data_IF_922615246572
#
_entry.id   IF_922615246572
#
_cell.length_a   1.000
_cell.length_b   1.000
_cell.length_c   1.000
_cell.angle_alpha   90.00
_cell.angle_beta   90.00
_cell.angle_gamma   90.00
#
_symmetry.space_group_name_H-M   'P 1'
#
loop_
_entity.id
_entity.type
_entity.pdbx_description
1 polymer ?
#
# COMPACT_ATOMS: atom_id res chain seq x y z
N UNK A 1 18.22 -0.42 3.50
CA UNK A 1 18.52 -1.71 2.80
C UNK A 1 16.89 -1.09 1.97
N UNK A 2 16.82 -1.86 0.23
CA UNK A 2 15.90 -2.20 -0.16
C UNK A 2 15.67 -3.58 -0.47
N UNK A 3 13.97 -4.20 -0.80
CA UNK A 3 13.64 -5.14 -1.49
C UNK A 3 12.80 -4.48 -2.48
N UNK A 4 12.29 -5.49 -3.62
CA UNK A 4 11.85 -5.36 -4.81
C UNK A 4 10.75 -6.49 -4.54
N UNK A 5 9.71 -6.08 -5.36
CA UNK A 5 8.67 -6.96 -5.80
C UNK A 5 7.91 -6.67 -7.50
N UNK A 6 7.49 -7.76 -7.46
CA UNK A 6 6.58 -7.66 -8.68
C UNK A 6 5.00 -8.26 -8.61
N UNK A 7 4.43 -7.45 -9.07
CA UNK A 7 3.12 -8.37 -9.51
C UNK A 7 2.90 -8.70 -10.56
N UNK A 8 2.97 -9.90 -11.04
CA UNK A 8 2.49 -10.85 -12.40
C UNK A 8 1.34 -11.48 -12.34
N UNK A 9 0.38 -11.86 -11.12
CA UNK A 9 -0.60 -12.15 -11.45
C UNK A 9 -1.62 -11.81 -11.50
N UNK A 10 -3.12 -12.08 -11.39
CA UNK A 10 -4.01 -11.37 -11.02
C UNK A 10 -4.50 -12.29 -9.83
N UNK A 11 -5.68 -11.68 -9.01
CA UNK A 11 -6.12 -11.83 -7.78
C UNK A 11 -6.68 -13.42 -7.57
N UNK A 12 -6.58 -14.21 -8.12
CA UNK A 12 -6.96 -15.79 -8.66
C UNK A 12 -5.72 -16.47 -8.76
N UNK A 13 -4.26 -16.24 -9.17
CA UNK A 13 -3.56 -16.18 -9.59
C UNK A 13 -3.06 -16.72 -10.98
N UNK A 14 -4.05 -15.67 -11.87
CA UNK A 14 -3.77 -16.34 -13.41
C UNK A 14 -2.60 -15.33 -13.87
N UNK A 15 -1.34 -16.06 -14.69
CA UNK A 15 -0.06 -14.57 -15.10
C UNK A 15 -0.99 -13.76 -15.97
N UNK A 16 -0.26 -12.49 -15.61
CA UNK A 16 -1.19 -10.86 -16.75
C UNK A 16 -0.18 -11.13 -17.97
N UNK A 17 -1.62 -10.46 -18.82
CA UNK A 17 -0.39 -10.27 -20.46
C UNK A 17 0.05 -9.56 -20.39
N UNK A 18 0.43 -8.12 -19.61
CA UNK A 18 1.42 -7.06 -19.66
C UNK A 18 2.80 -7.66 -18.98
N UNK A 19 3.38 -6.05 -19.06
CA UNK A 19 4.89 -5.72 -18.16
C UNK A 19 4.13 -6.14 -16.62
N UNK A 20 5.39 -6.92 -16.09
CA UNK A 20 4.91 -6.73 -14.25
C UNK A 20 4.56 -5.14 -13.74
N UNK A 21 3.75 -5.16 -12.63
CA UNK A 21 3.94 -3.79 -11.72
C UNK A 21 5.62 -4.28 -10.72
N UNK A 22 6.09 -3.14 -11.06
CA UNK A 22 7.82 -3.51 -9.94
C UNK A 22 7.52 -2.32 -8.88
N UNK A 23 7.97 -3.02 -7.54
CA UNK A 23 7.94 -1.72 -6.83
C UNK A 23 8.99 -2.01 -6.05
N UNK A 24 9.62 -1.15 -5.49
CA UNK A 24 10.92 -1.27 -4.46
C UNK A 24 10.59 -0.79 -3.17
N UNK A 25 10.58 -1.15 -2.11
CA UNK A 25 10.01 -0.54 -0.22
C UNK A 25 11.77 -0.47 -0.20
N UNK A 26 12.33 0.73 0.50
CA UNK A 26 13.62 1.27 0.91
C UNK A 26 13.08 1.91 2.35
N UNK A 27 13.93 1.24 3.71
CA UNK A 27 13.76 1.98 5.20
C UNK A 27 14.37 2.88 4.79
N UNK A 28 13.97 4.30 5.20
CA UNK A 28 14.74 5.63 5.20
C UNK A 28 14.29 6.22 6.77
N UNK A 29 15.55 5.62 7.65
CA UNK A 29 15.71 5.42 9.34
C UNK A 29 17.32 6.14 9.48
N UNK A 30 16.50 6.97 10.81
CA UNK A 30 18.61 7.48 11.55
C UNK A 30 18.72 6.52 12.10
N UNK A 31 19.16 5.13 11.84
CA UNK A 31 19.43 3.99 12.76
C UNK A 31 18.76 4.16 14.20
N UNK A 32 17.84 3.63 14.19
CA UNK A 32 17.05 3.29 15.33
C UNK A 32 16.58 4.34 16.44
N UNK A 33 16.86 5.68 16.21
CA UNK A 33 16.52 6.79 17.11
C UNK A 33 15.06 7.32 16.92
N UNK A 34 14.64 7.63 18.53
CA UNK A 34 13.25 8.10 17.79
C UNK A 34 13.55 9.58 17.44
N UNK A 35 12.61 9.53 16.26
CA UNK A 35 12.62 11.06 15.61
C UNK A 35 11.94 11.24 14.39
N UNK A 36 11.18 12.37 13.91
CA UNK A 36 9.96 12.95 12.82
C UNK A 36 10.61 12.29 11.41
N UNK A 37 10.34 12.32 10.34
CA UNK A 37 10.83 12.03 8.74
C UNK A 37 11.60 10.50 8.84
N UNK A 38 10.94 9.34 9.44
CA UNK A 38 11.26 8.33 8.71
C UNK A 38 10.07 7.50 8.33
N UNK A 39 10.56 7.17 7.24
CA UNK A 39 9.52 6.69 6.50
C UNK A 39 10.08 5.13 5.47
N UNK A 40 9.10 4.52 5.04
CA UNK A 40 9.38 3.39 4.24
C UNK A 40 8.72 4.09 2.41
N UNK A 41 10.28 4.45 1.95
CA UNK A 41 9.97 4.67 0.58
C UNK A 41 9.94 4.35 -0.54
N UNK A 42 8.87 4.12 -1.01
CA UNK A 42 7.79 3.06 -2.35
C UNK A 42 8.04 3.52 -3.11
N UNK A 43 8.69 3.20 -4.16
CA UNK A 43 8.66 3.32 -5.44
C UNK A 43 7.93 2.42 -6.42
N UNK A 44 7.05 2.67 -7.28
CA UNK A 44 6.31 1.67 -8.36
C UNK A 44 6.69 2.34 -9.34
N UNK A 45 7.00 1.17 -10.37
CA UNK A 45 7.45 1.60 -11.85
C UNK A 45 5.84 0.42 -12.53
N UNK A 46 4.68 0.71 -13.30
CA UNK A 46 3.80 -0.03 -13.73
C UNK A 46 3.43 0.38 -15.15
N UNK A 47 2.85 0.13 -15.93
CA UNK A 47 2.23 -0.24 -17.08
C UNK A 47 1.12 1.29 -17.08
N UNK A 48 0.90 2.34 -17.82
CA UNK A 48 -0.38 2.96 -18.06
C UNK A 48 -1.34 2.35 -18.94
N UNK A 49 -2.34 2.24 -18.14
CA UNK A 49 -3.26 1.16 -18.70
C UNK A 49 -4.31 2.40 -19.79
N UNK A 50 -4.50 3.89 -18.49
CA UNK A 50 -4.99 5.17 -19.16
C UNK A 50 -6.56 4.92 -18.94
N UNK A 51 -6.76 4.55 -17.63
CA UNK A 51 -8.20 4.71 -17.13
C UNK A 51 -8.94 5.96 -16.91
N UNK A 52 -10.21 6.22 -16.94
CA UNK A 52 -10.36 7.54 -16.78
C UNK A 52 -10.33 8.52 -15.27
N UNK A 53 -9.44 9.26 -14.93
CA UNK A 53 -8.82 9.84 -13.51
C UNK A 53 -10.06 9.98 -12.69
N UNK A 54 -9.51 10.20 -11.66
CA UNK A 54 -10.72 10.96 -10.63
C UNK A 54 -10.98 12.20 -10.80
N UNK A 55 -12.14 12.27 -10.70
CA UNK A 55 -12.96 13.87 -11.54
C UNK A 55 -12.09 14.85 -10.04
N UNK A 56 -11.38 15.28 -9.59
CA UNK A 56 -10.86 15.91 -9.01
C UNK A 56 -9.60 16.07 -8.48
N UNK A 57 -8.71 17.23 -8.13
CA UNK A 57 -6.85 17.37 -8.08
C UNK A 57 -5.86 16.32 -7.49
N UNK A 58 -5.20 15.97 -8.01
CA UNK A 58 -4.12 15.25 -7.66
C UNK A 58 -4.07 15.18 -5.85
N UNK A 59 -4.20 14.30 -5.37
CA UNK A 59 -4.18 14.41 -3.74
C UNK A 59 -5.11 13.39 -2.97
N UNK A 60 -5.68 13.48 -1.77
CA UNK A 60 -6.60 12.93 -1.46
C UNK A 60 -7.99 12.16 -1.84
N UNK A 61 -7.88 10.99 -2.50
CA UNK A 61 -9.43 10.47 -3.04
C UNK A 61 -9.47 9.26 -2.76
N UNK A 62 -10.99 9.80 -1.79
CA UNK A 62 -11.65 8.65 -1.13
C UNK A 62 -12.25 7.72 -2.59
N UNK A 63 -11.98 6.09 -2.27
CA UNK A 63 -12.62 5.20 -3.20
C UNK A 63 -11.97 5.04 -4.71
N UNK A 64 -10.30 5.30 -4.44
CA UNK A 64 -9.08 5.50 -5.04
C UNK A 64 -8.99 4.35 -5.81
N UNK A 65 -9.71 3.15 -5.17
CA UNK A 65 -9.71 1.74 -6.21
C UNK A 65 -10.41 1.56 -7.26
N UNK A 66 -11.96 2.67 -7.67
CA UNK A 66 -12.61 2.42 -8.47
C UNK A 66 -11.89 3.29 -9.94
N UNK A 67 -10.62 3.75 -9.67
CA UNK A 67 -10.14 4.20 -11.35
C UNK A 67 -8.81 3.11 -11.02
N UNK A 68 -7.66 3.70 -11.89
CA UNK A 68 -6.70 2.64 -12.03
C UNK A 68 -5.88 3.28 -11.12
N UNK A 69 -4.53 2.20 -9.97
CA UNK A 69 -4.48 2.25 -8.54
C UNK A 69 -3.21 1.59 -8.28
N UNK A 70 -2.28 1.35 -7.81
CA UNK A 70 -2.01 0.37 -7.06
C UNK A 70 -1.37 0.59 -5.31
N UNK A 71 -1.87 -0.75 -4.49
CA UNK A 71 -2.31 -0.71 -3.53
C UNK A 71 -1.05 -1.41 -2.76
N UNK A 72 -0.71 -1.16 -1.27
CA UNK A 72 -0.27 -1.89 -0.70
C UNK A 72 -0.63 -2.14 1.03
N UNK A 73 -0.66 -3.23 1.39
CA UNK A 73 -1.01 -3.36 2.92
C UNK A 73 -0.17 -4.23 3.35
N UNK A 74 -0.20 -3.31 4.90
CA UNK A 74 0.97 -3.91 5.85
C UNK A 74 0.04 -4.53 6.78
N UNK A 75 0.46 -5.44 7.67
CA UNK A 75 -0.80 -6.33 8.94
C UNK A 75 0.32 -6.86 9.79
N UNK A 76 -0.74 -6.82 11.26
CA UNK A 76 -0.23 -7.58 11.93
C UNK A 76 -1.11 -8.75 12.73
N UNK A 77 -0.33 -9.69 13.50
CA UNK A 77 -1.08 -10.63 14.25
C UNK A 77 -2.60 -9.94 14.92
N UNK A 78 -2.74 -8.74 15.31
CA UNK A 78 -4.28 -8.92 15.78
C UNK A 78 -5.21 -8.14 14.94
N UNK A 79 -5.27 -8.49 12.98
CA UNK A 79 -5.42 -7.57 12.26
C UNK A 79 -5.80 -6.63 12.34
N UNK A 80 -4.36 -5.32 12.74
CA UNK A 80 -4.55 -4.45 12.47
C UNK A 80 -3.50 -4.38 11.08
N UNK A 81 -3.87 -3.28 10.46
CA UNK A 81 -3.54 -3.02 8.96
C UNK A 81 -3.58 -1.48 8.24
N UNK A 82 -2.67 -1.24 7.88
CA UNK A 82 -2.18 -0.01 6.70
C UNK A 82 -2.72 -0.06 5.86
N UNK A 83 -3.92 0.21 4.99
CA UNK A 83 -3.95 0.25 3.29
C UNK A 83 -3.77 1.67 2.93
N UNK A 84 -2.87 1.36 1.79
CA UNK A 84 -2.12 2.54 0.99
C UNK A 84 -2.47 2.45 -0.50
N UNK A 85 -3.20 3.49 -0.83
CA UNK A 85 -3.36 3.24 -2.72
C UNK A 85 -2.64 4.35 -3.13
N UNK A 86 -2.34 4.43 -4.22
CA UNK A 86 -1.77 5.31 -5.37
C UNK A 86 -2.12 5.19 -6.61
N UNK A 87 -2.56 6.47 -6.84
CA UNK A 87 -3.17 6.28 -8.70
C UNK A 87 -1.97 6.85 -9.98
N UNK A 88 -1.88 6.49 -10.94
CA UNK A 88 -0.79 7.59 -11.91
C UNK A 88 -0.99 8.88 -12.05
N UNK A 89 -2.10 9.75 -11.78
CA UNK A 89 -2.67 10.94 -12.02
C UNK A 89 -1.88 11.60 -10.43
N UNK A 90 -1.27 10.79 -9.28
CA UNK A 90 -0.66 11.69 -8.38
C UNK A 90 -2.02 11.46 -7.25
N UNK A 91 -3.69 11.28 -7.56
CA UNK A 91 -4.19 10.97 -6.21
C UNK A 91 -3.80 9.64 -5.43
N UNK A 92 -3.81 9.75 -3.82
CA UNK A 92 -3.65 8.49 -2.98
C UNK A 92 -4.52 8.45 -1.97
N UNK A 93 -4.83 7.28 -0.80
CA UNK A 93 -5.73 7.15 0.11
C UNK A 93 -4.51 5.99 0.68
N UNK A 94 -4.66 7.02 2.43
CA UNK A 94 -4.65 5.94 3.33
C UNK A 94 -5.60 5.74 4.18
N UNK A 95 -5.89 4.40 4.81
CA UNK A 95 -6.81 3.94 5.55
C UNK A 95 -6.30 2.93 6.84
N UNK A 96 -6.59 3.58 8.04
CA UNK A 96 -5.63 2.63 8.94
C UNK A 96 -6.89 1.83 9.68
N UNK A 97 -6.85 0.65 10.08
CA UNK A 97 -7.95 -0.46 10.04
C UNK A 97 -7.40 -1.05 11.27
N UNK A 98 -8.14 -1.22 12.66
CA UNK A 98 -8.41 -1.59 14.13
C UNK A 98 -9.26 -3.21 13.76
N UNK A 99 -8.90 -4.33 13.15
CA UNK A 99 -9.92 -5.10 12.53
C UNK A 99 -10.19 -5.04 11.21
N UNK A 100 -10.48 -6.26 10.78
CA UNK A 100 -10.69 -7.06 9.25
C UNK A 100 -12.02 -5.50 8.78
N UNK A 101 -11.78 -5.08 7.94
CA UNK A 101 -12.50 -3.84 7.80
C UNK A 101 -13.22 -3.12 8.41
N UNK A 102 -12.24 -2.54 9.62
CA UNK A 102 -12.69 -1.94 11.03
C UNK A 102 -11.83 -0.24 10.65
N UNK A 103 -12.15 0.52 9.83
CA UNK A 103 -11.44 1.38 9.29
C UNK A 103 -11.25 2.72 10.24
N UNK A 104 -10.42 3.22 11.70
CA UNK A 104 -10.78 3.95 12.21
C UNK A 104 -10.50 5.53 12.18
N UNK A 105 -9.07 5.30 10.97
CA UNK A 105 -9.15 6.74 10.18
C UNK A 105 -8.59 6.81 8.82
N UNK A 106 -9.61 7.14 7.76
CA UNK A 106 -9.93 6.82 6.28
C UNK A 106 -9.63 8.02 5.91
N UNK A 107 -8.60 8.71 6.07
CA UNK A 107 -7.91 9.36 5.45
C UNK A 107 -7.24 10.84 5.72
N UNK A 108 -8.52 11.25 6.74
CA UNK A 108 -8.97 12.48 6.98
C UNK A 108 -7.88 13.31 7.82
N UNK A 109 -7.24 12.87 8.09
CA UNK A 109 -5.81 13.09 9.17
C UNK A 109 -4.26 12.54 9.09
N UNK A 110 -4.89 11.99 7.27
CA UNK A 110 -3.38 11.74 6.84
C UNK A 110 -2.51 12.74 5.89
N UNK A 111 -1.57 12.50 5.47
CA UNK A 111 -0.67 13.14 4.16
C UNK A 111 0.34 12.40 4.21
N UNK A 112 0.11 12.44 2.40
CA UNK A 112 1.38 11.37 1.78
C UNK A 112 2.07 12.20 0.75
N UNK A 113 3.22 12.35 1.13
CA UNK A 113 4.23 12.64 -0.10
C UNK A 113 4.24 12.12 -1.48
N UNK A 114 3.81 12.36 -2.36
CA UNK A 114 3.24 11.48 -3.90
C UNK A 114 3.67 12.58 -4.66
N UNK A 115 5.03 11.80 -5.71
CA UNK A 115 5.32 12.28 -7.15
C UNK A 115 4.61 11.11 -8.02
N UNK A 116 4.01 11.57 -8.64
CA UNK A 116 3.38 10.33 -10.01
C UNK A 116 3.25 11.38 -11.35
N UNK A 117 4.54 10.44 -12.32
CA UNK A 117 4.72 10.71 -13.73
C UNK A 117 4.39 9.28 -14.63
N UNK A 118 3.58 10.24 -15.50
CA UNK A 118 3.00 9.15 -16.98
C UNK A 118 3.98 9.68 -17.69
N UNK A 119 4.99 8.01 -18.67
CA UNK A 119 5.64 8.84 -19.64
C UNK A 119 5.15 7.59 -20.53
N UNK A 120 4.83 7.78 -21.78
CA UNK A 120 4.23 6.97 -22.35
C UNK A 120 3.19 6.20 -22.13
N UNK A 121 3.36 4.51 -22.42
CA UNK A 121 2.92 3.17 -21.62
C UNK A 121 3.09 2.68 -20.20
N UNK A 122 3.58 3.82 -19.76
CA UNK A 122 4.06 3.51 -18.19
C UNK A 122 3.92 4.43 -17.14
N UNK A 123 3.57 4.36 -15.82
CA UNK A 123 3.94 5.58 -15.16
C UNK A 123 4.58 5.30 -13.92
N UNK A 124 5.77 5.93 -13.28
CA UNK A 124 6.63 5.97 -12.23
C UNK A 124 5.80 6.64 -10.93
N UNK A 125 5.39 6.43 -9.89
CA UNK A 125 5.06 7.11 -8.33
C UNK A 125 6.34 6.79 -7.47
N UNK A 126 6.77 7.83 -6.90
CA UNK A 126 7.77 7.63 -5.61
C UNK A 126 6.68 7.95 -4.73
N UNK A 127 6.82 7.54 -3.39
CA UNK A 127 6.00 8.10 -2.17
C UNK A 127 6.28 7.58 -0.67
N UNK A 128 6.09 8.22 -0.24
CA UNK A 128 6.70 8.16 1.56
C UNK A 128 5.86 7.66 2.34
N UNK A 129 5.80 6.55 3.03
CA UNK A 129 4.32 5.78 4.30
C UNK A 129 5.48 6.59 5.88
N UNK A 130 4.85 7.20 6.22
CA UNK A 130 5.39 7.66 7.28
C UNK A 130 5.32 6.34 8.34
N UNK A 131 6.43 6.33 8.94
CA UNK A 131 6.41 5.43 10.00
C UNK A 131 5.12 5.23 11.50
N UNK A 132 4.82 6.47 11.60
CA UNK A 132 3.66 6.87 12.57
C UNK A 132 2.19 5.93 12.01
N UNK A 133 2.27 5.86 10.54
CA UNK A 133 1.16 5.08 9.64
C UNK A 133 1.38 3.67 10.16
N UNK A 134 2.19 2.91 10.17
CA UNK A 134 2.63 1.44 9.85
C UNK A 134 1.85 0.90 11.66
N UNK A 135 0.55 -0.41 11.51
CA UNK A 135 0.51 -1.01 12.78
C UNK A 135 1.93 -1.45 13.47
N UNK A 136 1.60 -1.54 14.76
CA UNK A 136 2.76 -2.19 15.97
C UNK A 136 2.85 -3.86 15.00
N UNK A 137 4.48 -4.04 15.19
CA UNK A 137 4.87 -5.89 14.66
C UNK A 137 4.19 -6.07 13.83
N UNK A 138 4.08 -5.31 12.48
CA UNK A 138 4.08 -5.70 11.31
C UNK A 138 4.76 -7.14 11.01
N UNK A 139 3.78 -7.82 10.43
CA UNK A 139 4.58 -9.62 10.19
C UNK A 139 3.73 -9.95 8.90
N UNK A 140 2.90 -9.52 8.46
CA UNK A 140 2.62 -9.98 6.72
C UNK A 140 2.08 -8.54 6.03
N UNK A 141 2.41 -8.63 4.71
CA UNK A 141 1.90 -7.47 3.62
C UNK A 141 0.88 -8.54 2.82
N UNK A 142 0.45 -7.46 1.67
CA UNK A 142 0.55 -7.90 0.15
C UNK A 142 0.36 -6.50 -0.59
N UNK A 143 0.73 -6.74 -1.67
CA UNK A 143 0.47 -5.66 -3.22
C UNK A 143 -0.71 -5.84 -3.98
N UNK A 144 -1.14 -4.78 -4.73
CA UNK A 144 -2.30 -4.96 -5.16
C UNK A 144 -2.33 -3.95 -6.46
N UNK A 145 -2.56 -4.27 -7.58
CA UNK A 145 -3.31 -3.15 -8.78
C UNK A 145 -4.44 -3.52 -9.28
N UNK A 146 -4.85 -2.61 -9.60
CA UNK A 146 -6.79 -2.41 -10.38
C UNK A 146 -6.15 -1.45 -11.26
N UNK A 147 -6.90 -2.03 -12.67
CA UNK A 147 -6.57 -1.58 -13.67
C UNK A 147 -8.22 -1.89 -14.57
N UNK A 148 -8.40 -1.24 -15.69
CA UNK A 148 -9.88 -1.43 -16.62
C UNK A 148 -10.74 -0.59 -16.17
N UNK A 149 -12.07 -0.32 -17.07
CA UNK A 149 -13.20 0.03 -16.51
C UNK A 149 -14.43 -0.45 -16.80
N UNK A 150 -15.38 0.16 -15.92
CA UNK A 150 -16.56 -0.64 -15.84
C UNK A 150 -16.47 -2.10 -15.25
N UNK A 151 -17.14 -2.64 -16.86
CA UNK A 151 -16.67 -4.27 -16.84
C UNK A 151 -15.85 -4.97 -17.31
N UNK A 152 -14.68 -4.04 -17.33
CA UNK A 152 -13.20 -4.65 -18.22
C UNK A 152 -12.25 -4.46 -16.90
N UNK A 153 -12.40 -4.50 -15.65
CA UNK A 153 -11.67 -4.56 -14.10
C UNK A 153 -11.15 -5.46 -14.49
N UNK A 154 -9.55 -5.38 -13.96
CA UNK A 154 -8.44 -5.84 -14.07
C UNK A 154 -8.41 -6.08 -12.20
N UNK A 155 -8.10 -7.12 -11.66
CA UNK A 155 -7.38 -7.18 -10.11
C UNK A 155 -6.61 -8.18 -10.09
N UNK A 156 -5.07 -7.32 -9.65
CA UNK A 156 -3.80 -8.11 -9.58
C UNK A 156 -3.53 -8.43 -8.23
N UNK A 157 -2.23 -9.12 -8.14
CA UNK A 157 -2.25 -9.29 -6.37
C UNK A 157 -0.95 -9.56 -6.49
N UNK A 158 0.53 -9.55 -5.95
CA UNK A 158 0.92 -9.83 -5.50
C UNK A 158 1.51 -11.04 -4.93
N UNK A 159 0.52 -11.31 -4.26
CA UNK A 159 -0.01 -12.83 -3.72
C UNK A 159 -2.03 -13.11 -3.83
N UNK A 160 -1.80 -14.19 -4.84
CA UNK A 160 -3.44 -14.42 -4.82
C UNK A 160 -4.30 -14.09 -3.44
N UNK A 161 -5.59 -13.90 -3.63
CA UNK A 161 -6.35 -13.46 -2.53
C UNK A 161 -7.00 -14.72 -2.28
N UNK A 162 -7.63 -15.82 -2.78
CA UNK A 162 -8.31 -17.15 -2.94
C UNK A 162 -7.05 -18.18 -2.63
N UNK A 163 -8.05 -19.35 -2.32
CA UNK A 163 -7.36 -20.72 -2.79
C UNK A 163 -8.44 -21.76 -3.39
N UNK A 164 -9.74 -20.95 -4.42
CA UNK A 164 -10.13 -21.55 -5.17
C UNK A 164 -11.03 -21.56 -4.45
N UNK A 165 -11.73 -21.23 -3.04
CA UNK A 165 -13.37 -21.22 -2.71
C UNK A 165 -13.98 -19.65 -2.77
N UNK A 166 -13.27 -18.95 -3.24
CA UNK A 166 -14.40 -17.62 -3.57
C UNK A 166 -14.11 -17.11 -4.83
N UNK A 167 -15.19 -16.72 -5.48
CA UNK A 167 -15.84 -16.27 -6.64
C UNK A 167 -15.47 -14.62 -7.17
N UNK A 168 -14.65 -14.17 -6.22
CA UNK A 168 -14.42 -12.76 -6.40
C UNK A 168 -13.51 -11.94 -5.44
N UNK A 169 -12.68 -11.18 -6.04
CA UNK A 169 -11.26 -10.07 -5.43
C UNK A 169 -11.99 -9.56 -3.63
N UNK A 170 -11.18 -9.57 -2.93
CA UNK A 170 -11.26 -9.46 -1.75
C UNK A 170 -9.62 -8.91 -1.00
N UNK A 171 -9.54 -7.80 -1.25
CA UNK A 171 -8.17 -7.31 -0.75
C UNK A 171 -7.43 -7.08 0.56
N UNK A 172 -9.01 -7.51 1.50
CA UNK A 172 -8.94 -7.57 2.92
C UNK A 172 -8.99 -9.10 3.56
N UNK A 173 -9.01 -9.87 2.77
CA UNK A 173 -8.35 -11.44 3.17
C UNK A 173 -7.10 -11.53 3.86
N UNK A 174 -6.71 -10.87 5.04
CA UNK A 174 -5.56 -11.30 5.62
C UNK A 174 -4.64 -12.06 5.57
N UNK A 175 -5.60 -13.18 5.65
CA UNK A 175 -5.37 -15.12 5.62
C UNK A 175 -4.37 -15.52 4.41
N UNK A 176 -4.52 -14.74 3.27
CA UNK A 176 -4.01 -14.44 2.15
C UNK A 176 -2.08 -13.95 2.11
N UNK A 177 -2.13 -12.54 3.45
CA UNK A 177 -0.80 -12.04 3.41
C UNK A 177 -0.22 -12.69 3.44
N UNK A 178 1.48 -12.72 2.72
CA UNK A 178 2.74 -13.34 3.17
C UNK A 178 3.39 -12.70 3.97
N UNK A 179 3.85 -13.67 4.78
CA UNK A 179 5.15 -12.95 5.34
C UNK A 179 5.85 -12.07 5.27
N UNK A 180 6.19 -10.96 6.09
CA UNK A 180 7.34 -10.01 5.30
C UNK A 180 7.84 -9.71 7.06
N UNK A 181 9.59 -9.46 6.49
CA UNK A 181 10.33 -9.30 7.36
C UNK A 181 10.31 -7.52 7.64
N UNK A 182 10.01 -7.31 8.32
CA UNK A 182 9.37 -5.47 8.39
C UNK A 182 11.07 -4.77 9.14
N UNK A 183 12.21 -5.36 9.92
CA UNK A 183 13.36 -5.10 9.97
C UNK A 183 13.95 -4.69 9.11
N UNK A 184 14.08 -5.62 7.60
CA UNK A 184 14.42 -4.82 6.80
C UNK A 184 14.31 -3.25 6.53
N UNK A 185 13.18 -2.96 6.80
CA UNK A 185 12.83 -1.61 6.57
C UNK A 185 12.68 -0.45 7.71
N UNK A 186 12.52 -0.92 8.71
CA UNK A 186 12.35 -0.28 10.01
C UNK A 186 13.21 -1.28 11.14
N UNK A 187 14.07 -0.23 12.25
CA UNK A 187 14.71 -0.91 13.38
C UNK A 187 13.70 -1.62 14.12
N UNK A 188 14.13 -3.03 15.27
CA UNK A 188 12.97 -3.18 15.47
C UNK A 188 12.40 -2.86 16.99
N UNK A 189 13.39 -1.84 17.46
CA UNK A 189 12.91 -0.80 18.35
C UNK A 189 12.37 0.10 17.81
N UNK A 190 11.88 0.26 16.45
CA UNK A 190 11.54 1.29 16.13
C UNK A 190 9.84 0.69 15.41
N UNK A 191 9.82 -0.19 15.62
CA UNK A 191 8.22 -1.02 14.10
C UNK A 191 7.78 -2.22 15.32
N UNK A 192 8.17 -2.48 16.97
CA UNK A 192 7.73 -3.02 17.84
C UNK A 192 6.40 -2.41 18.59
N UNK A 193 6.35 -1.44 18.79
CA UNK A 193 5.15 -0.53 19.67
C UNK A 193 5.01 0.59 18.80
N UNK A 194 3.76 0.86 18.84
CA UNK A 194 3.45 2.06 17.90
C UNK A 194 4.28 3.19 18.03
N UNK A 195 4.78 3.58 16.62
CA UNK A 195 5.81 4.70 16.61
C UNK A 195 4.85 5.96 17.11
N UNK A 196 5.95 6.54 18.03
CA UNK A 196 5.29 7.91 18.39
C UNK A 196 6.17 8.83 17.79
N UNK A 197 5.66 9.41 16.39
CA UNK A 197 6.18 10.20 15.98
C UNK A 197 6.35 11.70 16.45
N UNK A 198 7.46 12.52 16.50
CA UNK A 198 7.67 13.71 17.42
C UNK A 198 6.31 14.86 16.74
N UNK A 199 6.07 14.95 15.61
CA UNK A 199 5.76 15.95 14.49
C UNK A 199 3.91 15.30 14.17
N UNK A 200 4.36 13.98 13.50
CA UNK A 200 2.91 13.31 13.42
C UNK A 200 2.10 12.81 14.71
N UNK A 201 2.62 12.29 15.70
CA UNK A 201 1.60 11.90 17.05
C UNK A 201 2.01 10.48 16.38
N UNK A 202 1.11 9.67 17.85
CA UNK A 202 1.01 8.22 17.41
C UNK A 202 -0.68 8.15 16.89
N UNK A 203 -0.86 7.55 16.05
CA UNK A 203 -1.97 7.13 15.11
C UNK A 203 -2.52 6.04 15.68
N UNK A 204 -2.17 5.45 16.07
CA UNK A 204 -2.26 3.53 16.80
C UNK A 204 -2.37 3.81 18.40
N UNK A 205 -2.63 5.35 19.45
CA UNK A 205 -2.87 5.00 20.88
C UNK A 205 -4.40 5.19 21.11
N UNK A 206 -4.34 3.96 21.46
CA UNK A 206 -5.80 3.21 21.77
C UNK A 206 -6.47 2.48 20.81
N UNK A 207 -5.34 1.88 20.11
CA UNK A 207 -6.16 1.04 18.58
C UNK A 207 -5.26 -0.26 18.97
#
# INVERSE_FOLDING_TARGET
>A
MYATYEIKETWDGHTVEHSPISVRLEGCTSGGVLSSGHHIKTIVDAPFFNDPPPAIPPGICPKLWDHEVFEVFFANEKNQYLEVEVGPHGHWLCLMHDGIRNAFNKGENLKLEVSATIKNSKWHAEFKIPLAYMPPAVKSFNMYAIHGSAENRIYEALNKVTDGTYSFPDYHRLQFFKPIDITLFIPENLSSIPYDDPVLGNFWKGH
#
